data_IF_913909369301
#
_entry.id   IF_913909369301
#
_cell.length_a   1.000
_cell.length_b   1.000
_cell.length_c   1.000
_cell.angle_alpha   90.00
_cell.angle_beta   90.00
_cell.angle_gamma   90.00
#
_symmetry.space_group_name_H-M   'P 1'
#
loop_
_entity.id
_entity.type
_entity.pdbx_description
1 polymer ?
#
# COMPACT_ATOMS: atom_id res chain seq x y z
N UNK A 1 18.21 40.92 -29.95
CA UNK A 1 18.33 41.70 -31.74
C UNK A 1 19.57 41.51 -32.19
N UNK A 2 19.05 40.45 -33.14
CA UNK A 2 20.47 40.01 -34.31
C UNK A 2 19.65 39.33 -34.92
N UNK A 3 19.14 39.78 -36.27
CA UNK A 3 18.54 38.53 -37.40
C UNK A 3 19.28 38.17 -38.10
N UNK A 4 19.11 37.13 -38.96
CA UNK A 4 19.00 36.93 -40.67
C UNK A 4 20.01 35.29 -40.23
N UNK A 5 19.43 34.80 -41.28
CA UNK A 5 18.65 34.34 -42.46
C UNK A 5 18.62 32.49 -42.77
N UNK A 6 17.84 31.93 -42.85
CA UNK A 6 16.93 31.18 -43.89
C UNK A 6 15.98 29.96 -43.55
N UNK A 7 15.12 30.32 -44.34
CA UNK A 7 13.60 29.78 -44.49
C UNK A 7 12.79 30.15 -43.42
N UNK A 8 12.04 30.99 -43.63
CA UNK A 8 10.55 31.27 -43.33
C UNK A 8 9.65 30.52 -43.46
N UNK A 9 8.49 29.78 -42.99
CA UNK A 9 7.45 29.99 -43.25
C UNK A 9 6.82 28.94 -41.79
N UNK A 10 5.45 29.14 -42.07
CA UNK A 10 4.76 29.56 -40.79
C UNK A 10 3.76 27.90 -40.59
N UNK A 11 3.45 27.76 -39.34
CA UNK A 11 2.98 26.27 -39.43
C UNK A 11 2.32 26.41 -38.94
N UNK A 12 0.79 26.56 -39.19
CA UNK A 12 -0.60 27.19 -39.16
C UNK A 12 -1.43 26.00 -38.78
N UNK A 13 -1.80 25.39 -37.67
CA UNK A 13 -3.13 24.15 -37.61
C UNK A 13 -4.67 24.18 -38.61
N UNK A 14 -4.25 22.79 -39.13
CA UNK A 14 -5.18 22.13 -40.57
C UNK A 14 -5.79 21.46 -39.53
N UNK A 15 -7.45 21.63 -38.94
CA UNK A 15 -8.05 20.92 -39.02
C UNK A 15 -8.40 19.76 -39.98
N UNK A 16 -8.88 18.05 -39.46
CA UNK A 16 -9.10 17.22 -40.84
C UNK A 16 -10.61 17.07 -41.73
N UNK A 17 -10.21 17.36 -42.86
CA UNK A 17 -11.59 17.86 -44.00
C UNK A 17 -12.67 16.69 -43.44
N UNK A 18 -13.93 17.71 -44.15
CA UNK A 18 -15.30 17.10 -43.62
C UNK A 18 -16.08 16.80 -45.03
N UNK A 19 -15.56 15.39 -44.29
CA UNK A 19 -16.43 14.24 -45.74
C UNK A 19 -17.64 14.39 -46.28
N UNK A 20 -18.14 14.98 -47.41
CA UNK A 20 -19.26 15.61 -48.11
C UNK A 20 -20.55 14.22 -48.49
N UNK A 21 -21.23 14.81 -47.82
CA UNK A 21 -22.72 14.27 -48.52
C UNK A 21 -23.26 13.63 -49.33
N UNK A 22 -23.34 12.75 -50.10
CA UNK A 22 -24.01 12.47 -51.17
C UNK A 22 -25.07 11.46 -50.86
N UNK A 23 -26.27 11.96 -51.19
CA UNK A 23 -27.69 11.19 -50.79
C UNK A 23 -28.03 10.45 -52.08
N UNK A 24 -28.67 9.19 -51.25
CA UNK A 24 -29.95 8.61 -51.91
C UNK A 24 -29.31 7.66 -53.10
N UNK A 25 -29.31 5.93 -52.67
CA UNK A 25 -30.46 5.27 -53.63
C UNK A 25 -30.57 4.05 -52.47
N UNK A 26 -31.94 3.46 -52.84
CA UNK A 26 -31.80 2.36 -51.79
C UNK A 26 -32.22 0.77 -52.25
N UNK A 27 -31.54 -0.17 -50.99
CA UNK A 27 -31.43 -1.38 -51.59
C UNK A 27 -31.98 -2.16 -50.51
N UNK A 28 -32.72 -2.60 -50.82
CA UNK A 28 -33.82 -3.41 -49.86
C UNK A 28 -32.92 -4.83 -48.83
N UNK A 29 -32.98 -4.61 -47.52
CA UNK A 29 -32.61 -5.51 -46.48
C UNK A 29 -33.54 -6.66 -46.46
N UNK A 30 -33.55 -7.44 -47.30
CA UNK A 30 -34.70 -8.77 -47.04
C UNK A 30 -34.95 -9.28 -46.07
N UNK A 31 -35.37 -8.99 -44.85
CA UNK A 31 -35.59 -9.85 -43.67
C UNK A 31 -36.45 -11.26 -44.06
N UNK A 32 -36.22 -12.69 -43.99
CA UNK A 32 -37.22 -13.95 -44.72
C UNK A 32 -38.21 -13.82 -43.33
N UNK A 33 -39.25 -14.94 -44.20
CA UNK A 33 -40.79 -14.55 -43.45
C UNK A 33 -40.89 -16.20 -43.90
N UNK A 34 -41.82 -16.53 -42.89
CA UNK A 34 -42.60 -17.60 -42.83
C UNK A 34 -43.24 -18.19 -44.09
N UNK A 35 -43.42 -19.00 -44.22
CA UNK A 35 -44.95 -19.54 -45.30
C UNK A 35 -46.63 -18.98 -45.57
N UNK A 36 -46.72 -18.69 -44.05
CA UNK A 36 -47.80 -17.62 -43.99
C UNK A 36 -47.52 -16.28 -43.30
N UNK A 37 -46.34 -15.68 -44.24
CA UNK A 37 -46.44 -14.28 -43.51
C UNK A 37 -46.04 -13.53 -42.45
N UNK A 38 -45.90 -14.36 -41.71
CA UNK A 38 -45.53 -13.78 -40.44
C UNK A 38 -43.84 -13.54 -40.34
N UNK A 39 -43.28 -12.58 -39.47
CA UNK A 39 -41.85 -12.26 -38.83
C UNK A 39 -41.21 -13.59 -38.63
N UNK A 40 -40.18 -14.51 -38.93
CA UNK A 40 -39.33 -15.40 -38.44
C UNK A 40 -38.69 -14.69 -37.44
N UNK A 41 -38.86 -14.78 -36.24
CA UNK A 41 -38.26 -14.38 -34.44
C UNK A 41 -38.24 -15.83 -34.06
N UNK A 42 -36.63 -16.23 -34.19
CA UNK A 42 -36.64 -17.25 -32.81
C UNK A 42 -36.39 -18.90 -33.72
N UNK A 43 -34.81 -19.18 -33.54
CA UNK A 43 -34.15 -20.44 -33.60
C UNK A 43 -34.13 -21.26 -34.75
N UNK A 44 -32.80 -20.96 -35.62
CA UNK A 44 -32.46 -22.22 -36.31
C UNK A 44 -32.05 -23.08 -35.31
N UNK A 45 -32.61 -24.41 -36.19
CA UNK A 45 -32.33 -25.85 -35.23
C UNK A 45 -30.84 -25.99 -35.65
N UNK A 46 -30.50 -26.49 -34.00
CA UNK A 46 -28.34 -26.74 -34.14
C UNK A 46 -28.57 -27.68 -34.82
N UNK A 47 -27.60 -27.55 -35.62
CA UNK A 47 -27.05 -28.55 -36.08
C UNK A 47 -26.27 -29.53 -34.85
N UNK A 48 -26.02 -30.47 -35.00
CA UNK A 48 -25.86 -31.01 -33.48
C UNK A 48 -24.31 -31.38 -33.66
N UNK A 49 -23.48 -30.52 -33.35
CA UNK A 49 -22.11 -30.18 -32.52
C UNK A 49 -22.56 -31.28 -31.47
N UNK A 50 -21.78 -32.33 -31.80
CA UNK A 50 -21.50 -33.20 -30.54
C UNK A 50 -20.76 -32.62 -29.62
N UNK A 51 -21.23 -32.64 -28.25
CA UNK A 51 -20.88 -32.33 -26.90
C UNK A 51 -19.98 -32.69 -26.40
N UNK A 52 -18.68 -32.21 -26.44
CA UNK A 52 -17.24 -32.40 -25.89
C UNK A 52 -17.91 -31.68 -24.61
N UNK A 53 -17.93 -32.79 -23.15
CA UNK A 53 -17.83 -31.83 -21.82
C UNK A 53 -16.76 -31.28 -21.91
N UNK A 54 -16.89 -29.75 -22.22
CA UNK A 54 -15.99 -28.95 -21.37
C UNK A 54 -16.53 -29.05 -20.57
N UNK A 55 -16.29 -29.65 -19.23
CA UNK A 55 -16.33 -29.54 -17.96
C UNK A 55 -16.07 -27.73 -17.50
N UNK A 56 -16.85 -26.96 -17.93
CA UNK A 56 -16.75 -25.41 -17.15
C UNK A 56 -16.28 -25.38 -15.67
N UNK A 57 -15.13 -25.38 -15.64
CA UNK A 57 -14.99 -25.40 -13.64
C UNK A 57 -16.26 -23.98 -13.90
N UNK A 58 -16.66 -24.44 -12.96
CA UNK A 58 -18.27 -23.36 -11.81
C UNK A 58 -16.92 -22.71 -10.93
N UNK A 59 -16.33 -21.23 -11.66
CA UNK A 59 -15.87 -20.88 -10.18
C UNK A 59 -16.64 -20.52 -9.36
N UNK A 60 -17.19 -20.48 -8.37
CA UNK A 60 -18.10 -20.41 -7.46
C UNK A 60 -18.01 -19.31 -6.96
N UNK A 61 -19.12 -18.36 -7.32
CA UNK A 61 -19.32 -17.08 -7.67
C UNK A 61 -19.09 -16.76 -6.01
N UNK A 62 -17.80 -15.74 -5.77
CA UNK A 62 -17.02 -15.38 -4.71
C UNK A 62 -18.21 -14.49 -3.90
N UNK A 63 -18.08 -15.08 -2.50
CA UNK A 63 -18.87 -14.77 -1.42
C UNK A 63 -18.19 -13.12 -1.07
N UNK A 64 -19.15 -12.29 -0.66
CA UNK A 64 -18.38 -10.82 0.02
C UNK A 64 -17.60 -11.00 0.74
N UNK A 65 -15.75 -10.72 0.38
CA UNK A 65 -14.64 -10.47 1.73
C UNK A 65 -15.52 -9.39 2.32
N UNK A 66 -15.21 -9.51 3.52
CA UNK A 66 -15.96 -8.74 4.72
C UNK A 66 -14.46 -8.28 5.14
N UNK A 67 -12.89 -8.88 4.93
CA UNK A 67 -11.95 -8.51 5.40
C UNK A 67 -11.32 -7.30 5.32
N UNK A 68 -10.61 -6.44 6.15
CA UNK A 68 -10.22 -5.31 5.79
C UNK A 68 -9.16 -5.51 4.48
N UNK A 69 -9.16 -4.93 3.54
CA UNK A 69 -8.71 -4.68 2.45
C UNK A 69 -6.97 -3.72 2.74
N UNK A 70 -5.77 -4.27 2.66
CA UNK A 70 -4.62 -3.62 2.76
C UNK A 70 -4.40 -2.44 2.27
N UNK A 71 -4.71 -2.15 1.13
CA UNK A 71 -4.60 -0.90 0.45
C UNK A 71 -4.80 0.32 1.16
N UNK A 72 -5.89 0.39 1.71
CA UNK A 72 -5.93 2.03 2.62
C UNK A 72 -4.70 1.87 3.86
N UNK A 73 -4.29 1.16 4.10
CA UNK A 73 -3.04 0.80 5.22
C UNK A 73 -1.46 1.54 4.24
N UNK A 74 -1.61 0.51 2.96
CA UNK A 74 -0.54 0.94 2.03
C UNK A 74 -0.73 2.39 1.60
N UNK A 75 -1.59 3.00 1.70
CA UNK A 75 -1.94 4.92 1.10
C UNK A 75 -1.70 5.55 2.05
N UNK A 76 -1.99 5.03 2.89
CA UNK A 76 -1.66 6.16 4.67
C UNK A 76 -0.25 6.04 5.33
N UNK A 77 0.34 4.61 5.18
CA UNK A 77 1.69 4.61 6.22
C UNK A 77 2.44 4.30 5.06
N UNK A 78 3.10 4.53 4.18
CA UNK A 78 4.45 4.29 3.06
C UNK A 78 4.76 5.47 3.44
N UNK A 79 6.29 4.98 3.78
CA UNK A 79 7.18 5.79 3.83
C UNK A 79 8.41 4.92 3.45
N UNK A 80 9.18 5.83 2.22
CA UNK A 80 10.27 5.94 1.13
C UNK A 80 9.93 4.50 1.12
N UNK A 81 8.57 4.18 -0.09
CA UNK A 81 8.01 2.92 -0.80
C UNK A 81 7.80 1.65 0.35
N UNK A 82 7.95 1.44 1.77
CA UNK A 82 7.48 0.89 2.61
C UNK A 82 6.05 1.00 3.20
N UNK A 83 5.39 -0.09 3.31
CA UNK A 83 4.17 0.18 4.22
C UNK A 83 5.04 -0.19 5.74
N UNK A 84 4.37 1.02 6.67
CA UNK A 84 4.67 0.56 8.05
C UNK A 84 3.58 -0.07 8.49
N UNK A 85 4.38 -1.07 9.34
CA UNK A 85 3.38 -1.67 10.57
C UNK A 85 2.65 -0.76 11.73
N UNK A 86 3.53 0.45 12.34
CA UNK A 86 3.35 1.09 13.04
C UNK A 86 3.00 2.45 12.97
N UNK A 87 1.90 3.08 13.45
CA UNK A 87 1.92 5.10 13.57
C UNK A 87 1.93 5.04 15.06
N UNK A 88 2.49 6.32 14.80
CA UNK A 88 2.84 7.06 16.27
C UNK A 88 1.49 7.57 16.93
N UNK A 89 1.25 7.63 18.47
CA UNK A 89 -0.13 7.65 19.07
C UNK A 89 -0.02 8.90 19.34
N UNK A 90 -1.16 9.43 19.56
CA UNK A 90 -1.34 11.13 19.76
C UNK A 90 -0.72 11.58 21.01
N UNK A 91 -0.37 10.67 22.30
CA UNK A 91 0.24 10.98 23.42
C UNK A 91 1.86 10.90 22.72
N UNK A 92 2.41 10.73 21.96
CA UNK A 92 4.05 11.03 21.73
C UNK A 92 4.23 12.32 21.99
N UNK A 93 5.50 12.00 22.79
CA UNK A 93 6.11 13.08 22.86
C UNK A 93 7.90 12.84 23.28
N UNK A 94 8.90 14.10 22.35
CA UNK A 94 10.25 13.70 22.54
C UNK A 94 10.50 13.71 24.08
N UNK A 95 11.60 13.08 24.55
CA UNK A 95 12.15 13.18 25.83
C UNK A 95 12.83 14.59 26.17
N UNK A 96 13.44 14.86 26.95
CA UNK A 96 13.58 16.02 27.54
C UNK A 96 14.79 15.25 28.01
N UNK A 97 15.02 14.24 28.70
CA UNK A 97 16.51 13.53 28.49
C UNK A 97 17.52 13.04 27.29
N UNK A 98 18.73 12.88 27.75
CA UNK A 98 19.52 12.30 26.82
C UNK A 98 19.66 10.86 26.73
N UNK A 99 18.48 10.01 26.38
CA UNK A 99 18.80 9.01 26.12
C UNK A 99 19.86 8.46 25.69
N UNK A 100 20.56 7.04 25.59
CA UNK A 100 21.28 6.40 25.03
C UNK A 100 21.17 4.56 25.23
N UNK A 101 21.56 4.12 23.81
CA UNK A 101 21.23 2.89 23.33
C UNK A 101 22.80 2.39 23.35
N UNK A 102 23.67 1.49 24.56
CA UNK A 102 24.60 1.27 24.71
C UNK A 102 24.27 -0.06 23.78
N UNK A 103 25.05 -0.76 22.71
CA UNK A 103 24.86 -1.98 21.94
C UNK A 103 26.43 -3.17 22.23
N UNK A 104 25.66 -4.34 22.45
CA UNK A 104 27.28 -5.08 22.69
C UNK A 104 26.94 -6.40 21.61
N UNK A 105 28.11 -6.45 20.59
CA UNK A 105 28.03 -7.67 20.13
C UNK A 105 29.10 -8.73 20.63
N UNK A 106 28.97 -10.00 21.69
CA UNK A 106 29.53 -10.62 22.35
C UNK A 106 29.86 -9.63 23.73
N UNK A 107 31.54 -9.28 23.05
CA UNK A 107 32.15 -8.28 24.06
C UNK A 107 32.49 -7.17 23.56
N UNK A 108 32.06 -7.01 22.23
CA UNK A 108 32.64 -5.98 21.52
C UNK A 108 31.69 -4.77 21.98
N UNK A 109 31.83 -3.86 22.41
CA UNK A 109 30.56 -2.26 22.63
C UNK A 109 30.97 -1.66 21.16
N UNK A 110 29.91 -1.62 20.57
CA UNK A 110 29.47 -0.84 19.34
C UNK A 110 29.07 0.83 19.82
N UNK A 111 29.12 1.54 18.59
CA UNK A 111 28.96 2.96 18.74
C UNK A 111 27.48 2.73 19.51
N UNK A 112 27.41 4.06 20.49
CA UNK A 112 26.01 4.03 21.02
C UNK A 112 24.94 4.72 19.93
N UNK A 113 23.52 4.45 20.15
CA UNK A 113 22.38 5.07 19.59
C UNK A 113 21.83 6.24 20.83
N UNK A 114 21.78 7.34 19.53
CA UNK A 114 21.36 8.55 20.02
C UNK A 114 19.81 8.82 20.19
N UNK A 115 19.35 7.83 21.30
CA UNK A 115 17.41 7.97 20.99
C UNK A 115 16.95 8.81 22.09
N UNK A 116 17.28 9.61 21.58
CA UNK A 116 16.30 11.41 22.24
C UNK A 116 15.78 12.45 21.47
N UNK A 117 16.47 12.64 20.30
CA UNK A 117 16.20 13.51 18.90
C UNK A 117 14.43 13.51 18.28
N UNK A 118 14.37 12.16 18.69
CA UNK A 118 12.60 11.71 17.97
C UNK A 118 11.99 10.89 19.02
N UNK A 119 10.41 11.18 18.61
CA UNK A 119 9.55 10.69 19.41
C UNK A 119 9.61 9.07 19.45
N UNK A 120 10.02 8.37 18.02
CA UNK A 120 10.00 7.15 18.11
C UNK A 120 11.41 6.80 17.43
N UNK A 121 12.03 5.98 17.36
CA UNK A 121 12.83 4.78 16.71
C UNK A 121 12.34 3.56 15.84
N UNK A 122 12.17 3.40 14.49
CA UNK A 122 12.00 2.13 14.17
C UNK A 122 13.70 0.72 14.17
N UNK A 123 13.43 -0.36 14.78
CA UNK A 123 14.52 -1.21 14.56
C UNK A 123 13.96 -2.47 13.64
N UNK A 124 14.51 -2.95 12.47
CA UNK A 124 14.60 -3.89 11.96
C UNK A 124 15.47 -4.39 10.97
N UNK A 125 15.69 -4.97 9.56
CA UNK A 125 16.43 -5.43 8.70
C UNK A 125 16.03 -4.27 7.58
N UNK A 126 14.93 -3.75 7.40
CA UNK A 126 14.71 -2.58 6.19
C UNK A 126 15.06 -1.25 6.70
N UNK A 127 16.62 -0.99 6.22
CA UNK A 127 17.25 -0.23 6.15
C UNK A 127 16.26 1.05 5.41
N UNK A 128 15.46 1.00 4.52
CA UNK A 128 14.65 2.57 4.42
C UNK A 128 14.24 2.94 4.83
N UNK A 129 13.79 2.40 6.23
CA UNK A 129 12.57 2.77 6.94
C UNK A 129 13.54 2.78 8.03
N UNK A 130 14.22 2.07 8.55
CA UNK A 130 14.66 1.37 10.05
C UNK A 130 15.15 2.58 10.17
N UNK A 131 15.38 3.59 11.37
CA UNK A 131 16.37 4.06 12.60
C UNK A 131 17.65 2.92 12.83
N UNK A 132 16.98 2.13 12.81
CA UNK A 132 18.45 1.48 13.87
C UNK A 132 18.30 -0.04 13.14
N UNK A 133 19.51 -0.20 12.16
CA UNK A 133 19.48 -1.57 11.50
C UNK A 133 20.00 -2.22 12.41
N UNK A 134 18.78 -3.67 11.98
CA UNK A 134 19.20 -5.11 13.02
C UNK A 134 19.80 -5.81 11.54
N UNK A 135 21.22 -5.96 11.57
CA UNK A 135 21.69 -6.49 10.47
C UNK A 135 21.89 -8.28 11.03
N UNK A 136 20.81 -8.49 11.24
CA UNK A 136 20.47 -10.41 11.54
C UNK A 136 19.82 -10.53 10.74
N UNK A 137 19.80 -12.00 10.37
CA UNK A 137 18.45 -12.69 9.86
C UNK A 137 17.26 -13.04 10.47
N UNK A 138 17.53 -13.02 11.70
CA UNK A 138 16.50 -13.77 12.47
C UNK A 138 15.67 -12.30 13.01
N UNK A 139 16.15 -11.12 12.39
CA UNK A 139 15.07 -10.15 12.54
C UNK A 139 14.14 -9.98 11.54
N UNK A 140 13.00 -9.20 12.09
CA UNK A 140 12.08 -8.98 10.98
C UNK A 140 12.80 -7.56 10.11
N UNK A 141 11.58 -7.17 8.51
CA UNK A 141 11.98 -6.26 8.63
C UNK A 141 11.46 -4.59 8.64
N UNK A 142 10.56 -5.62 9.34
CA UNK A 142 10.46 -4.38 10.79
C UNK A 142 9.53 -4.93 12.18
N UNK A 143 10.99 -4.74 13.12
CA UNK A 143 11.13 -5.49 14.02
C UNK A 143 10.09 -5.28 15.46
N UNK A 144 10.64 -4.29 15.87
CA UNK A 144 10.56 -3.59 16.58
C UNK A 144 10.39 -2.07 17.16
N UNK A 145 9.71 -1.46 17.39
CA UNK A 145 9.89 0.35 17.82
C UNK A 145 9.89 0.91 19.40
N UNK A 146 10.69 1.93 19.52
CA UNK A 146 11.04 2.32 20.60
C UNK A 146 9.73 3.93 20.46
N UNK A 147 8.77 3.87 21.36
CA UNK A 147 8.16 5.01 21.64
C UNK A 147 7.82 5.24 22.90
N UNK A 148 8.34 7.07 22.60
CA UNK A 148 8.36 7.89 23.54
C UNK A 148 6.84 8.19 23.78
N UNK A 149 6.36 8.36 25.15
CA UNK A 149 5.14 8.58 25.26
C UNK A 149 4.67 9.30 26.15
N UNK A 150 3.80 10.55 26.37
CA UNK A 150 3.75 11.25 27.67
C UNK A 150 2.80 10.61 28.63
N UNK A 151 2.81 10.34 29.95
CA UNK A 151 2.31 9.58 30.98
C UNK A 151 2.25 10.14 31.73
N UNK A 152 1.17 10.31 32.67
CA UNK A 152 0.56 11.32 33.81
C UNK A 152 0.71 10.14 35.24
N UNK A 153 1.81 9.96 35.63
CA UNK A 153 1.70 9.45 37.03
C UNK A 153 0.99 10.44 38.80
N UNK A 154 0.51 9.61 39.60
CA UNK A 154 -0.04 10.34 40.31
C UNK A 154 0.67 9.62 41.56
N UNK A 155 0.93 10.49 42.53
CA UNK A 155 2.01 10.05 43.50
C UNK A 155 1.13 9.94 44.56
N UNK A 156 1.88 9.04 45.61
CA UNK A 156 0.88 8.49 47.24
C UNK A 156 0.30 9.89 47.72
N UNK A 157 0.71 11.17 47.71
CA UNK A 157 0.64 12.35 48.02
C UNK A 157 -1.05 13.03 46.73
N UNK A 158 -0.92 12.21 46.37
CA UNK A 158 -1.97 13.03 45.39
C UNK A 158 -1.62 13.93 44.21
N UNK A 159 -0.52 14.23 44.28
CA UNK A 159 0.01 15.02 43.26
C UNK A 159 0.45 14.41 41.79
N UNK A 160 -0.20 14.93 40.71
CA UNK A 160 -0.13 14.25 39.28
C UNK A 160 0.97 15.11 38.75
N UNK A 161 1.90 13.93 37.94
CA UNK A 161 3.20 14.89 37.42
C UNK A 161 3.24 14.10 36.16
N UNK A 162 3.30 15.07 34.62
CA UNK A 162 3.48 14.57 33.66
C UNK A 162 4.87 14.22 33.40
N UNK A 163 5.58 12.40 32.75
CA UNK A 163 6.59 12.26 32.62
C UNK A 163 6.92 11.81 31.02
N UNK A 164 7.27 11.83 30.33
CA UNK A 164 8.13 11.12 28.69
C UNK A 164 8.79 9.91 29.17
N UNK A 165 8.27 8.59 28.78
CA UNK A 165 8.89 7.31 28.86
C UNK A 165 8.52 6.36 27.88
N UNK A 166 9.48 5.84 27.51
CA UNK A 166 10.19 5.09 26.43
C UNK A 166 9.94 3.45 26.69
N UNK A 167 8.64 3.26 25.48
CA UNK A 167 8.13 1.99 25.63
C UNK A 167 8.57 1.15 24.25
N UNK A 168 8.93 -0.21 24.85
CA UNK A 168 9.54 -1.20 23.36
C UNK A 168 8.18 -2.05 22.89
N UNK A 169 7.55 -2.09 21.51
CA UNK A 169 6.70 -2.69 21.35
C UNK A 169 7.10 -3.48 19.91
N UNK A 170 7.31 -4.80 20.09
CA UNK A 170 7.15 -5.79 19.09
C UNK A 170 5.90 -5.36 17.99
N UNK A 171 6.50 -5.90 16.46
CA UNK A 171 5.69 -5.34 15.54
C UNK A 171 4.98 -6.90 15.20
N UNK A 172 5.02 -8.15 15.86
CA UNK A 172 4.85 -9.24 15.54
C UNK A 172 5.70 -9.75 14.75
N UNK A 173 7.11 -9.82 15.33
CA UNK A 173 8.18 -10.16 14.34
C UNK A 173 8.03 -11.63 14.73
N UNK A 174 8.88 -12.35 14.06
CA UNK A 174 9.38 -13.51 13.83
C UNK A 174 9.79 -14.17 14.61
N UNK A 175 10.51 -14.19 15.56
CA UNK A 175 11.41 -14.37 16.69
C UNK A 175 10.94 -14.03 18.05
N UNK A 176 10.06 -13.16 18.06
CA UNK A 176 9.80 -12.01 19.06
C UNK A 176 10.88 -11.59 19.59
N UNK A 177 10.41 -10.24 20.23
CA UNK A 177 11.19 -9.39 21.58
C UNK A 177 11.66 -9.63 22.71
N UNK A 178 12.40 -9.60 23.52
CA UNK A 178 12.93 -9.68 25.07
C UNK A 178 13.65 -8.79 25.81
N UNK A 179 12.80 -8.63 26.65
CA UNK A 179 13.50 -7.53 28.12
C UNK A 179 14.16 -8.37 28.99
N UNK A 180 15.66 -8.18 29.08
CA UNK A 180 15.85 -8.88 30.83
C UNK A 180 16.17 -10.18 30.65
N UNK A 181 15.89 -10.98 28.57
CA UNK A 181 15.82 -12.53 28.31
C UNK A 181 14.14 -12.78 28.80
N UNK A 182 13.06 -12.16 29.02
CA UNK A 182 11.94 -12.57 28.72
C UNK A 182 11.35 -11.83 27.99
N UNK A 183 10.37 -12.87 27.35
CA UNK A 183 9.36 -12.38 25.65
C UNK A 183 8.82 -11.65 26.38
N UNK A 184 8.38 -9.92 25.70
CA UNK A 184 7.45 -9.64 25.21
C UNK A 184 6.55 -9.72 24.65
N UNK A 185 5.29 -9.48 24.87
CA UNK A 185 3.72 -9.70 24.43
C UNK A 185 3.74 -8.90 23.27
N UNK A 186 3.40 -8.63 21.55
CA UNK A 186 3.68 -7.92 20.76
C UNK A 186 1.98 -8.32 20.30
#
# INVERSE_FOLDING_TARGET
RQVDQLTGEDLGDEAPPRRQKQGANGGDDVIPRNSDGSYMWGKLEPLEREKEKEEELVIPKAQPNFARTGKLAEESNKVNGVVLKWSEPPDAMKPSKHWRLYVFKGKESLEPYHVHRQTAYLMGRERRVCDIPLDHPSCSSQHAVIQFRLTSKTDSSGKTSKHVRPYLMDLGSTNGSFINRERIEG
#
